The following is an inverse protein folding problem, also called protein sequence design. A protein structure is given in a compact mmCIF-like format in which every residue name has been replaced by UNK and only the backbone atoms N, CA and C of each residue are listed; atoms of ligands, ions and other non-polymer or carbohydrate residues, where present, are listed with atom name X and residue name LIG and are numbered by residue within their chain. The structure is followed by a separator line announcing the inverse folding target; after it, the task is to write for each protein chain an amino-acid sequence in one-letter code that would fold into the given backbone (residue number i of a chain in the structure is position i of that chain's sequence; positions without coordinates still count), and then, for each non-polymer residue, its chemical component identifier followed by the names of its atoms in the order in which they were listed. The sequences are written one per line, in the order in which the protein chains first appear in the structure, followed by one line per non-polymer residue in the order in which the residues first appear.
data_IF_586213438120
#
_entry.id   IF_586213438120
#
_cell.length_a   1.000
_cell.length_b   1.000
_cell.length_c   1.000
_cell.angle_alpha   90.00
_cell.angle_beta   90.00
_cell.angle_gamma   90.00
#
_symmetry.space_group_name_H-M   'P 1'
#
loop_
_entity.id
_entity.type
_entity.pdbx_description
1 polymer ?
#
# COMPACT_ATOMS: atom_id res chain seq x y z
N UNK A 1 17.78 -25.35 0.65
CA UNK A 1 17.13 -24.19 1.24
C UNK A 1 16.19 -23.64 1.78
N UNK A 2 16.08 -22.83 2.73
CA UNK A 2 14.16 -22.45 2.92
C UNK A 2 14.18 -21.19 2.99
N UNK A 3 13.09 -20.84 2.15
CA UNK A 3 13.08 -19.29 2.06
C UNK A 3 11.45 -18.84 2.56
N UNK A 4 11.60 -18.00 2.82
CA UNK A 4 10.44 -17.09 3.19
C UNK A 4 9.48 -16.64 2.44
N UNK A 5 8.13 -17.02 2.22
CA UNK A 5 7.21 -16.95 0.91
C UNK A 5 6.63 -15.20 0.64
N UNK A 6 7.03 -14.75 -0.50
CA UNK A 6 6.48 -13.66 -0.54
C UNK A 6 6.03 -13.53 -2.04
N UNK A 7 5.67 -14.63 -2.68
CA UNK A 7 5.45 -14.80 -4.06
C UNK A 7 4.45 -16.29 -4.54
N UNK A 8 2.99 -15.59 -4.66
CA UNK A 8 2.09 -16.19 -5.28
C UNK A 8 1.64 -15.26 -6.97
N UNK A 9 2.39 -16.45 -7.81
CA UNK A 9 2.55 -16.40 -8.96
C UNK A 9 1.35 -16.16 -9.37
N UNK A 10 0.52 -14.58 -9.73
CA UNK A 10 -1.27 -15.01 -10.78
C UNK A 10 -1.13 -14.71 -12.29
N UNK A 11 -1.78 -15.08 -13.29
CA UNK A 11 -1.70 -15.38 -14.67
C UNK A 11 -1.63 -13.93 -14.78
N UNK A 12 -0.90 -13.35 -15.91
CA UNK A 12 -0.78 -11.89 -16.54
C UNK A 12 -2.02 -11.45 -17.02
N UNK A 13 -3.13 -10.56 -16.95
CA UNK A 13 -3.96 -9.88 -18.00
C UNK A 13 -3.28 -8.51 -18.12
N UNK A 14 -3.57 -8.42 -19.20
CA UNK A 14 -3.07 -7.48 -20.24
C UNK A 14 -2.39 -6.04 -19.49
N UNK A 15 -1.23 -6.11 -19.94
CA UNK A 15 -0.24 -4.86 -19.58
C UNK A 15 -1.02 -3.48 -20.24
N UNK A 16 -1.25 -2.68 -19.25
CA UNK A 16 -1.23 -1.02 -19.77
C UNK A 16 0.48 -0.72 -19.45
N UNK A 17 1.53 -1.00 -20.26
CA UNK A 17 2.47 -1.01 -19.80
C UNK A 17 3.24 -0.04 -19.00
N UNK A 18 3.71 -0.63 -18.03
CA UNK A 18 4.44 0.22 -17.05
C UNK A 18 6.03 0.80 -17.28
N UNK A 19 6.01 2.15 -17.28
CA UNK A 19 7.33 2.88 -17.68
C UNK A 19 8.27 2.42 -17.34
N UNK A 20 8.97 1.45 -17.24
CA UNK A 20 10.08 0.75 -16.02
C UNK A 20 11.56 1.87 -16.38
N UNK A 21 11.36 2.56 -16.65
CA UNK A 21 12.88 3.55 -16.86
C UNK A 21 12.38 4.93 -16.10
N UNK A 22 11.08 5.27 -16.10
CA UNK A 22 10.67 6.60 -15.29
C UNK A 22 10.15 5.89 -13.72
N UNK A 23 9.53 4.43 -13.74
CA UNK A 23 9.43 4.26 -12.23
C UNK A 23 10.39 3.21 -11.93
N UNK A 24 12.05 2.89 -12.34
CA UNK A 24 12.66 2.19 -11.28
C UNK A 24 13.35 2.21 -10.09
N UNK A 25 12.91 3.27 -9.60
CA UNK A 25 13.17 3.29 -8.14
C UNK A 25 11.87 2.86 -7.80
N UNK A 26 10.82 2.99 -8.15
CA UNK A 26 9.40 2.89 -7.53
C UNK A 26 9.62 1.18 -7.74
N UNK A 27 9.65 1.00 -8.48
CA UNK A 27 9.61 -1.09 -8.66
C UNK A 27 10.23 -1.63 -7.55
N UNK A 28 12.12 -0.85 -7.75
CA UNK A 28 12.88 -1.62 -6.59
C UNK A 28 11.97 -1.52 -5.25
N UNK A 29 11.00 -0.10 -4.98
CA UNK A 29 10.81 -0.44 -3.50
C UNK A 29 9.26 -1.15 -3.26
N UNK A 30 8.30 -1.08 -4.09
CA UNK A 30 7.31 -1.62 -4.28
C UNK A 30 6.71 -2.76 -4.45
N UNK A 31 7.99 -3.23 -5.75
CA UNK A 31 7.75 -4.77 -6.69
C UNK A 31 6.60 -4.12 -7.62
N UNK A 32 6.93 -5.20 -8.96
CA UNK A 32 6.08 -5.30 -10.36
C UNK A 32 4.52 -5.04 -9.87
N UNK A 33 4.65 -6.17 -8.86
CA UNK A 33 3.36 -6.39 -9.10
C UNK A 33 2.01 -5.26 -8.04
N UNK A 34 2.67 -4.94 -7.00
CA UNK A 34 2.02 -3.07 -6.09
C UNK A 34 1.74 -2.05 -7.56
N UNK A 35 2.91 -1.98 -8.73
CA UNK A 35 3.04 -1.21 -9.38
C UNK A 35 1.76 -1.29 -10.32
N UNK A 36 1.32 -2.69 -10.69
CA UNK A 36 0.76 -3.25 -11.62
C UNK A 36 -0.69 -2.93 -10.99
N UNK A 37 -0.62 -2.74 -9.27
CA UNK A 37 -2.07 -2.38 -8.82
C UNK A 37 -2.39 -0.43 -8.80
N UNK A 38 -1.65 -0.37 -8.70
CA UNK A 38 -1.36 1.55 -8.33
C UNK A 38 -1.71 2.51 -10.03
N UNK A 39 -0.88 1.60 -10.82
CA UNK A 39 -1.18 2.29 -12.26
C UNK A 39 -2.97 2.22 -12.87
N UNK A 40 -4.01 1.42 -11.83
CA UNK A 40 -4.93 0.97 -12.24
C UNK A 40 -5.93 1.63 -11.04
N UNK A 41 -5.38 2.11 -9.67
CA UNK A 41 -6.10 2.97 -9.30
C UNK A 41 -6.84 4.74 -9.39
N UNK A 42 -8.00 4.59 -8.91
CA UNK A 42 -8.20 6.03 -9.07
C UNK A 42 -8.60 6.90 -7.55
N UNK A 43 -8.26 8.04 -7.39
CA UNK A 43 -8.12 8.62 -6.12
C UNK A 43 -9.11 9.83 -6.11
N UNK A 44 -9.86 9.84 -5.31
CA UNK A 44 -10.44 11.09 -5.04
C UNK A 44 -9.91 12.12 -3.82
N UNK A 45 -9.40 13.26 -3.99
CA UNK A 45 -9.29 14.17 -2.34
C UNK A 45 -10.11 15.04 -2.52
N UNK A 46 -10.47 15.52 -1.02
CA UNK A 46 -11.79 16.01 -1.04
C UNK A 46 -10.82 17.36 0.45
N UNK A 47 -10.33 18.29 -0.09
CA UNK A 47 -9.43 19.31 0.89
C UNK A 47 -8.31 19.71 -0.15
N UNK A 48 -8.04 21.06 -0.49
CA UNK A 48 -6.85 21.25 -1.01
C UNK A 48 -6.14 22.32 -0.23
N UNK A 49 -6.04 22.43 0.66
CA UNK A 49 -4.75 23.26 1.42
C UNK A 49 -4.01 22.80 1.43
N UNK A 50 -2.74 22.94 2.61
CA UNK A 50 -1.63 22.55 2.39
C UNK A 50 -1.17 20.98 2.17
N UNK A 51 -2.32 20.09 3.42
CA UNK A 51 -1.98 18.90 3.65
C UNK A 51 -2.74 17.87 2.44
N UNK A 52 -3.80 18.86 1.97
CA UNK A 52 -4.52 18.20 0.70
C UNK A 52 -3.50 17.99 -0.70
N UNK A 53 -2.61 18.57 -1.16
CA UNK A 53 -1.54 19.18 -2.30
C UNK A 53 -0.71 18.52 -1.86
N UNK A 54 -0.26 18.28 -0.70
CA UNK A 54 0.73 17.46 -0.61
C UNK A 54 0.79 15.94 -0.69
N UNK A 55 -0.88 15.58 -0.55
CA UNK A 55 -1.17 14.34 -0.78
C UNK A 55 -1.12 14.08 -2.15
N UNK A 56 -2.31 15.13 -2.92
CA UNK A 56 -2.17 14.80 -4.18
C UNK A 56 -0.77 15.06 -5.05
N UNK A 57 0.44 15.92 -4.63
CA UNK A 57 1.25 15.66 -5.34
C UNK A 57 2.44 14.48 -5.11
N UNK A 58 2.26 14.50 -3.93
CA UNK A 58 2.74 12.54 -4.04
C UNK A 58 2.33 11.53 -4.13
N UNK A 59 1.20 11.21 -4.43
CA UNK A 59 -0.12 10.57 -5.16
C UNK A 59 0.48 10.37 -6.63
N UNK A 60 0.07 11.36 -7.43
CA UNK A 60 0.71 11.69 -8.82
C UNK A 60 2.00 11.52 -9.08
N UNK A 61 3.19 12.20 -8.03
CA UNK A 61 4.32 11.50 -8.36
C UNK A 61 4.49 10.03 -8.48
N UNK A 62 3.61 9.77 -7.86
CA UNK A 62 3.59 7.61 -7.53
C UNK A 62 3.15 6.83 -8.25
N UNK A 63 2.32 7.61 -9.18
CA UNK A 63 1.60 6.70 -10.58
C UNK A 63 0.50 6.16 -10.77
N UNK A 64 -0.68 6.65 -9.62
CA UNK A 64 -1.96 6.17 -10.37
C UNK A 64 -2.61 6.50 -11.17
N UNK A 65 -3.91 5.19 -11.65
CA UNK A 65 -4.51 5.83 -12.86
C UNK A 65 -5.47 7.13 -13.03
N UNK A 66 -5.71 7.73 -11.93
CA UNK A 66 -6.30 9.11 -11.48
C UNK A 66 -6.00 9.56 -10.53
N UNK A 67 -6.03 10.72 -10.56
CA UNK A 67 -6.33 11.67 -8.93
C UNK A 67 -7.31 12.74 -9.58
N UNK A 68 -8.92 12.99 -8.91
CA UNK A 68 -9.78 13.69 -8.67
C UNK A 68 -9.38 14.74 -7.80
N UNK A 69 -9.51 16.14 -7.64
CA UNK A 69 -9.21 17.35 -6.74
C UNK A 69 -10.91 17.53 -6.39
N UNK A 70 -10.98 17.53 -5.00
CA UNK A 70 -12.40 18.15 -4.64
C UNK A 70 -12.18 19.14 -3.90
N UNK A 71 -12.47 20.65 -4.07
CA UNK A 71 -12.38 21.90 -3.24
C UNK A 71 -12.91 22.59 -3.45
N UNK A 72 -14.20 23.29 -3.42
CA UNK A 72 -14.64 24.64 -4.06
C UNK A 72 -14.67 26.03 -3.04
N UNK A 73 -13.75 25.46 -2.28
CA UNK A 73 -13.59 27.10 -1.44
C UNK A 73 -12.54 27.67 -2.40
N UNK A 74 -12.99 28.97 -2.17
CA UNK A 74 -12.01 30.03 -2.67
C UNK A 74 -10.85 30.14 -2.50
N UNK A 75 -9.50 30.65 -2.92
CA UNK A 75 -8.20 30.80 -2.12
C UNK A 75 -8.29 31.82 -1.47
N UNK A 76 -7.89 31.79 -0.09
CA UNK A 76 -7.51 33.04 0.67
C UNK A 76 -6.28 32.73 1.02
N UNK A 77 -5.81 34.28 1.78
CA UNK A 77 -4.56 34.42 1.63
C UNK A 77 -4.20 33.11 2.74
N UNK A 78 -4.18 33.03 3.80
CA UNK A 78 -3.93 31.67 4.68
C UNK A 78 -3.87 30.73 3.86
N UNK A 79 -4.04 30.35 3.13
CA UNK A 79 -3.61 29.35 2.37
C UNK A 79 -2.33 29.64 1.04
N UNK A 80 -1.69 30.43 1.38
CA UNK A 80 -0.01 30.60 0.81
C UNK A 80 0.32 29.99 1.56
N UNK A 81 -0.10 29.98 3.07
CA UNK A 81 1.31 29.63 3.93
C UNK A 81 2.15 28.04 3.35
N UNK A 82 0.73 27.06 3.24
CA UNK A 82 1.01 25.86 2.88
C UNK A 82 0.67 25.27 1.39
N UNK A 83 0.03 25.58 0.93
CA UNK A 83 -0.54 25.44 -0.65
C UNK A 83 0.61 26.22 -2.07
N UNK A 84 1.20 25.16 -1.65
CA UNK A 84 2.62 26.03 -2.59
C UNK A 84 2.10 25.77 -4.40
N UNK A 85 1.10 25.50 -4.66
CA UNK A 85 0.71 26.09 -5.79
C UNK A 85 -0.29 26.64 -6.08
N UNK A 86 -1.02 27.70 -4.81
CA UNK A 86 -1.48 28.88 -4.78
C UNK A 86 -0.66 30.34 -5.33
N UNK A 87 -1.17 30.79 -5.56
CA UNK A 87 -0.24 32.54 -6.03
C UNK A 87 -1.61 33.54 -5.45
N UNK A 88 -1.00 34.65 -4.97
CA UNK A 88 -2.07 35.73 -4.49
C UNK A 88 -2.60 36.37 -5.40
N UNK A 89 -1.96 35.91 -6.75
CA UNK A 89 -3.71 36.46 -7.83
C UNK A 89 -4.79 35.49 -7.82
N UNK A 90 -4.66 34.08 -7.45
CA UNK A 90 -5.34 33.02 -7.01
C UNK A 90 -6.73 33.76 -5.71
N UNK A 91 -6.31 34.35 -5.14
CA UNK A 91 -6.51 34.85 -3.77
C UNK A 91 -8.17 35.02 -3.91
N UNK A 92 -9.37 34.89 -3.62
CA UNK A 92 -10.32 35.97 -3.49
C UNK A 92 -10.96 35.29 -5.40
N UNK A 93 -10.29 34.90 -6.08
CA UNK A 93 -10.52 34.57 -7.52
C UNK A 93 -11.13 33.40 -8.00
N UNK A 94 -10.36 32.16 -7.45
CA UNK A 94 -10.71 31.06 -7.73
C UNK A 94 -10.53 29.93 -6.66
N UNK A 95 -11.48 28.93 -7.06
CA UNK A 95 -11.13 27.73 -6.74
C UNK A 95 -9.76 27.03 -5.87
N UNK A 96 -9.82 26.42 -4.61
CA UNK A 96 -8.46 25.69 -4.45
C UNK A 96 -8.14 24.38 -5.39
N UNK A 97 -8.62 23.77 -5.76
CA UNK A 97 -8.62 22.77 -7.04
C UNK A 97 -8.11 23.50 -7.74
N UNK A 98 -8.66 24.37 -8.33
CA UNK A 98 -8.95 24.51 -10.12
C UNK A 98 -7.38 25.23 -9.71
N UNK A 99 -7.04 26.42 -8.90
CA UNK A 99 -5.86 27.02 -8.98
C UNK A 99 -4.42 25.81 -8.80
N UNK A 100 -4.79 25.05 -8.11
CA UNK A 100 -3.79 23.92 -8.24
C UNK A 100 -3.45 23.11 -9.57
N UNK A 101 -4.65 22.76 -10.27
CA UNK A 101 -4.92 21.88 -11.25
C UNK A 101 -3.57 21.64 -12.38
N UNK A 102 -3.97 22.97 -12.90
CA UNK A 102 -2.25 23.16 -13.82
C UNK A 102 -0.89 22.36 -13.60
N UNK A 103 -0.36 22.73 -12.20
CA UNK A 103 1.28 22.33 -12.00
C UNK A 103 1.00 20.71 -11.31
N UNK A 104 -0.50 20.45 -10.71
CA UNK A 104 -0.50 19.34 -10.27
C UNK A 104 -0.27 18.19 -11.49
N UNK A 105 -1.18 18.50 -12.58
CA UNK A 105 -1.31 17.55 -13.79
C UNK A 105 0.14 17.31 -14.57
N UNK A 106 1.25 18.86 -14.24
CA UNK A 106 2.74 19.11 -15.11
C UNK A 106 3.20 17.70 -14.23
N UNK A 107 3.21 16.81 -13.29
CA UNK A 107 3.87 16.46 -12.19
C UNK A 107 4.42 14.96 -13.15
N UNK A 108 3.05 14.24 -13.44
CA UNK A 108 3.32 13.00 -14.31
C UNK A 108 2.32 12.56 -15.20
N UNK A 109 2.88 12.51 -16.48
CA UNK A 109 2.17 12.68 -17.81
C UNK A 109 1.55 11.34 -17.81
N UNK A 110 1.62 10.17 -17.17
CA UNK A 110 0.79 8.75 -17.48
C UNK A 110 -0.51 9.22 -16.07
N UNK A 111 -0.90 10.16 -15.40
CA UNK A 111 -1.90 10.41 -14.54
C UNK A 111 -2.65 11.16 -15.08
N UNK A 112 -3.75 10.71 -15.22
CA UNK A 112 -4.86 11.67 -15.47
C UNK A 112 -5.33 12.70 -13.86
N UNK A 113 -5.30 13.74 -14.03
CA UNK A 113 -5.56 14.73 -12.68
C UNK A 113 -6.66 15.54 -13.56
N UNK A 114 -7.85 15.70 -12.69
CA UNK A 114 -9.18 16.24 -13.17
C UNK A 114 -9.57 17.01 -11.57
N UNK A 115 -10.12 18.19 -11.86
CA UNK A 115 -10.68 19.05 -10.88
C UNK A 115 -12.87 18.39 -10.64
N UNK A 116 -13.32 17.98 -9.36
CA UNK A 116 -14.99 17.97 -9.23
C UNK A 116 -15.08 18.82 -8.78
N UNK A 117 -16.29 19.92 -9.31
CA UNK A 117 -16.72 20.87 -8.62
C UNK A 117 -18.08 20.35 -8.11
N UNK A 118 -19.05 21.13 -6.96
CA UNK A 118 -20.10 21.44 -6.69
C UNK A 118 -19.84 19.88 -5.68
N UNK A 119 -20.98 19.19 -5.05
CA UNK A 119 -21.15 18.52 -4.15
C UNK A 119 -20.48 17.32 -3.82
N UNK A 120 -19.85 16.42 -3.15
CA UNK A 120 -19.86 15.11 -3.30
C UNK A 120 -21.06 14.39 -3.56
N UNK A 121 -21.01 13.26 -4.31
CA UNK A 121 -21.98 12.25 -4.57
C UNK A 121 -21.67 10.89 -4.16
N UNK A 122 -22.27 9.93 -3.59
CA UNK A 122 -22.31 8.28 -3.97
C UNK A 122 -21.85 8.09 -5.54
N UNK A 123 -22.31 8.23 -6.31
CA UNK A 123 -21.78 8.16 -7.70
C UNK A 123 -20.43 8.24 -7.43
N UNK A 124 -19.91 9.62 -7.30
CA UNK A 124 -18.75 9.77 -7.66
C UNK A 124 -17.85 8.89 -6.87
N UNK A 125 -17.94 8.53 -5.33
CA UNK A 125 -16.67 7.97 -4.77
C UNK A 125 -17.59 6.05 -5.00
N UNK A 126 -18.11 6.20 -5.75
CA UNK A 126 -18.93 4.59 -6.25
C UNK A 126 -17.57 4.28 -7.69
N UNK A 127 -16.79 5.86 -8.30
CA UNK A 127 -15.92 5.82 -9.33
C UNK A 127 -14.18 5.09 -8.76
N UNK A 128 -14.36 5.34 -7.46
CA UNK A 128 -13.05 5.73 -7.84
C UNK A 128 -12.09 4.24 -6.46
N UNK A 129 -11.02 3.91 -5.87
CA UNK A 129 -10.42 3.24 -5.44
C UNK A 129 -10.15 3.13 -3.80
N UNK A 130 -10.30 4.50 -3.52
CA UNK A 130 -9.04 5.58 -2.31
C UNK A 130 -10.56 6.78 -2.57
N UNK A 131 -10.61 7.45 -1.26
CA UNK A 131 -10.85 8.59 -1.20
C UNK A 131 -9.89 8.84 0.31
N UNK A 132 -9.35 10.17 0.07
CA UNK A 132 -8.63 11.13 1.79
C UNK A 132 -9.66 12.49 1.61
N UNK A 133 -10.01 12.42 2.71
CA UNK A 133 -10.70 13.87 3.01
C UNK A 133 -9.32 14.55 4.27
N UNK A 134 -9.41 15.58 4.14
CA UNK A 134 -9.18 16.71 4.80
C UNK A 134 -10.03 17.54 4.67
N UNK A 135 -9.72 18.34 6.01
CA UNK A 135 -10.67 19.55 6.73
C UNK A 135 -12.47 19.43 6.24
N UNK A 136 -12.48 18.04 6.87
CA UNK A 136 -14.40 17.87 6.90
C UNK A 136 -14.59 17.50 8.22
N UNK A 137 -15.69 17.76 8.35
CA UNK A 137 -16.53 17.75 9.41
C UNK A 137 -16.13 16.36 9.88
N UNK A 138 -16.67 16.26 11.19
CA UNK A 138 -16.48 14.65 11.93
C UNK A 138 -17.86 14.13 11.34
N UNK A 139 -18.93 14.95 11.34
CA UNK A 139 -20.39 14.02 11.01
C UNK A 139 -20.09 13.77 9.46
N UNK A 140 -19.37 14.74 8.45
CA UNK A 140 -19.40 14.15 6.83
C UNK A 140 -18.14 13.09 6.92
N UNK A 141 -17.46 13.28 7.98
CA UNK A 141 -16.40 11.91 7.86
C UNK A 141 -16.79 10.75 7.81
N UNK A 142 -18.20 10.50 9.17
CA UNK A 142 -18.56 9.39 9.60
C UNK A 142 -19.98 9.10 8.77
N UNK A 143 -20.24 10.08 7.81
CA UNK A 143 -21.03 9.40 6.94
C UNK A 143 -20.46 9.15 5.47
N UNK A 144 -19.21 9.44 5.25
CA UNK A 144 -18.66 8.74 4.30
C UNK A 144 -17.68 7.92 4.47
N UNK A 145 -17.56 7.65 5.10
CA UNK A 145 -16.89 6.16 5.48
C UNK A 145 -17.59 5.24 5.38
N UNK A 146 -19.30 5.50 6.35
CA UNK A 146 -19.99 4.10 6.15
C UNK A 146 -20.49 3.86 4.40
N UNK A 147 -20.92 4.91 3.88
CA UNK A 147 -20.94 5.03 2.16
C UNK A 147 -19.57 4.18 1.42
N UNK A 148 -18.02 4.63 2.22
CA UNK A 148 -17.54 3.57 1.79
C UNK A 148 -17.37 2.58 2.17
N UNK A 149 -17.89 2.13 3.29
CA UNK A 149 -17.90 0.39 3.50
C UNK A 149 -18.79 0.08 2.49
N UNK A 150 -19.58 0.57 2.39
CA UNK A 150 -21.28 -0.39 1.85
C UNK A 150 -20.80 -0.70 0.46
N UNK A 151 -19.93 -0.27 -0.08
CA UNK A 151 -20.02 -0.32 -1.81
C UNK A 151 -19.18 -1.81 -1.54
N UNK A 152 -19.79 -2.32 -3.53
CA UNK A 152 -18.87 -3.45 -3.49
C UNK A 152 -18.22 -3.20 -5.01
N UNK A 153 -17.07 -3.65 -4.80
CA UNK A 153 -16.20 -3.37 -3.49
C UNK A 153 -16.01 -2.36 -2.89
N UNK A 154 -15.78 -2.36 -1.43
CA UNK A 154 -15.38 -1.51 -0.92
C UNK A 154 -14.46 -0.48 -1.41
N UNK A 155 -14.29 0.85 -0.86
CA UNK A 155 -13.74 2.07 -1.48
C UNK A 155 -12.78 2.32 -0.29
N UNK A 156 -11.89 2.30 -0.55
CA UNK A 156 -10.78 2.61 1.05
C UNK A 156 -10.95 3.97 1.27
N UNK A 157 -11.09 4.47 2.71
CA UNK A 157 -11.09 5.33 2.95
C UNK A 157 -9.61 5.84 3.79
N UNK A 158 -9.44 7.22 3.56
CA UNK A 158 -8.89 8.03 4.43
C UNK A 158 -8.62 8.81 5.22
N UNK A 159 -8.73 9.54 6.23
CA UNK A 159 -8.86 10.91 6.94
C UNK A 159 -7.74 11.51 7.46
N UNK A 160 -7.44 12.59 6.83
CA UNK A 160 -6.57 13.38 7.48
C UNK A 160 -6.02 14.52 7.74
N UNK A 161 -5.93 15.22 9.26
CA UNK A 161 -5.63 16.58 9.16
C UNK A 161 -4.88 17.04 10.39
N UNK A 162 -4.35 18.62 9.87
CA UNK A 162 -3.27 19.26 10.75
C UNK A 162 -3.65 20.65 11.11
N UNK A 163 -3.59 20.67 12.33
CA UNK A 163 -4.44 21.37 14.05
C UNK A 163 -2.95 22.08 14.16
N UNK A 164 -2.10 23.27 12.83
CA UNK A 164 -0.47 23.32 13.67
C UNK A 164 0.24 22.02 14.19
N UNK A 165 0.77 22.45 15.29
CA UNK A 165 1.50 21.42 15.45
C UNK A 165 1.37 19.60 16.03
N UNK A 166 0.04 19.49 15.64
CA UNK A 166 -1.14 18.29 16.17
C UNK A 166 -1.44 17.81 14.88
N UNK A 167 -1.41 16.21 14.65
CA UNK A 167 -2.36 16.14 13.36
C UNK A 167 -2.82 14.76 13.43
N UNK A 168 -3.94 14.28 12.97
CA UNK A 168 -4.56 12.80 13.14
C UNK A 168 -4.52 12.07 11.69
N UNK A 169 -4.42 11.17 11.94
CA UNK A 169 -4.58 10.22 10.11
C UNK A 169 -5.34 9.06 10.59
N UNK A 170 -6.27 8.54 10.27
CA UNK A 170 -7.50 7.70 10.35
C UNK A 170 -7.54 7.17 9.28
N UNK A 171 -7.51 5.77 9.05
CA UNK A 171 -7.73 4.81 7.99
C UNK A 171 -8.58 3.74 7.96
N UNK A 172 -9.49 3.34 7.18
CA UNK A 172 -9.90 2.25 6.78
C UNK A 172 -10.31 2.02 5.51
N UNK A 173 -9.59 0.31 5.24
CA UNK A 173 -9.69 -0.41 4.05
C UNK A 173 -10.60 -1.47 4.15
N UNK A 174 -11.25 -1.38 4.95
CA UNK A 174 -12.80 -2.61 5.45
C UNK A 174 -12.36 -3.73 5.91
N UNK A 175 -12.96 -4.53 6.73
CA UNK A 175 -12.45 -5.98 7.32
C UNK A 175 -11.83 -6.89 6.51
N UNK A 176 -11.87 -6.71 4.89
CA UNK A 176 -11.40 -7.93 4.36
C UNK A 176 -10.40 -7.43 3.99
N UNK A 177 -9.44 -6.16 3.90
CA UNK A 177 -8.45 -5.71 3.49
C UNK A 177 -7.10 -6.95 3.80
N UNK A 178 -6.83 -7.27 2.94
CA UNK A 178 -5.27 -8.45 2.73
C UNK A 178 -3.94 -7.94 3.09
N UNK A 179 -3.14 -7.49 3.65
CA UNK A 179 -1.61 -7.19 3.64
C UNK A 179 -1.37 -8.19 3.07
N UNK A 180 -0.14 -8.62 2.16
CA UNK A 180 0.72 -9.86 1.26
C UNK A 180 2.17 -9.34 2.08
N UNK A 181 2.05 -8.34 2.61
CA UNK A 181 3.63 -7.96 2.61
C UNK A 181 3.29 -7.23 4.05
N UNK A 182 4.12 -7.37 5.05
CA UNK A 182 3.96 -6.76 6.38
C UNK A 182 5.05 -5.77 6.82
N UNK A 183 5.99 -5.65 5.83
CA UNK A 183 7.69 -5.12 6.21
C UNK A 183 8.61 -4.85 5.44
N UNK A 184 7.76 -5.15 3.97
CA UNK A 184 8.78 -4.89 2.88
C UNK A 184 9.94 -5.23 2.59
N UNK A 185 10.66 -6.17 3.55
CA UNK A 185 11.76 -6.70 3.80
C UNK A 185 12.36 -7.85 2.99
N UNK A 186 13.58 -8.06 2.44
CA UNK A 186 13.59 -9.30 1.13
C UNK A 186 13.10 -10.67 2.53
N UNK A 187 13.10 -11.42 1.55
CA UNK A 187 12.76 -13.03 2.57
C UNK A 187 14.19 -13.06 2.95
N UNK A 188 14.17 -13.81 4.39
CA UNK A 188 15.28 -14.45 4.58
C UNK A 188 15.73 -15.69 3.92
N UNK A 189 16.64 -16.14 3.80
CA UNK A 189 16.88 -17.94 3.55
C UNK A 189 18.02 -18.43 4.54
N UNK A 190 18.14 -19.70 4.58
CA UNK A 190 19.14 -20.22 5.09
C UNK A 190 19.14 -21.81 4.68
N UNK A 191 20.35 -22.31 5.17
CA UNK A 191 20.94 -23.67 4.61
C UNK A 191 20.29 -25.13 5.43
N UNK A 192 19.55 -25.64 5.19
CA UNK A 192 19.73 -26.86 6.00
C UNK A 192 20.12 -28.06 6.27
N UNK A 193 20.80 -28.22 7.57
CA UNK A 193 21.60 -29.13 8.00
C UNK A 193 21.11 -30.40 8.25
N UNK A 194 19.95 -30.11 9.22
CA UNK A 194 19.30 -31.78 9.19
C UNK A 194 17.89 -31.01 9.60
N UNK A 195 17.13 -32.08 9.58
CA UNK A 195 15.85 -32.04 9.92
C UNK A 195 15.54 -33.23 10.68
N UNK A 196 14.76 -32.93 12.10
CA UNK A 196 14.51 -34.00 13.59
C UNK A 196 13.09 -34.64 12.68
N UNK A 197 12.86 -36.11 13.11
CA UNK A 197 12.14 -37.15 12.81
C UNK A 197 11.20 -36.95 14.28
N UNK A 198 10.27 -35.72 14.04
CA UNK A 198 9.81 -35.73 16.06
C UNK A 198 8.41 -34.47 15.87
N UNK A 199 7.52 -34.46 16.93
CA UNK A 199 6.73 -34.22 17.18
C UNK A 199 6.46 -33.17 17.99
N UNK A 200 7.08 -31.60 17.74
CA UNK A 200 7.25 -31.30 16.49
C UNK A 200 8.91 -31.16 16.30
N UNK A 201 8.59 -31.17 14.65
CA UNK A 201 10.14 -31.48 14.24
C UNK A 201 10.61 -30.39 14.46
N UNK A 202 12.45 -30.64 14.31
CA UNK A 202 13.38 -29.75 14.70
C UNK A 202 14.12 -29.44 13.43
N UNK A 203 14.54 -28.26 12.52
CA UNK A 203 15.17 -28.22 11.49
C UNK A 203 16.01 -27.24 12.30
N UNK A 204 17.16 -27.91 11.91
CA UNK A 204 18.45 -27.12 11.97
C UNK A 204 19.39 -26.57 10.82
N UNK A 205 20.16 -25.34 11.14
CA UNK A 205 20.65 -24.17 10.18
C UNK A 205 22.12 -24.37 10.28
N UNK A 206 22.78 -24.36 8.73
CA UNK A 206 24.36 -24.45 8.92
C UNK A 206 24.93 -23.43 10.04
N UNK A 207 25.72 -23.68 10.98
CA UNK A 207 26.27 -22.57 11.92
C UNK A 207 26.74 -21.48 11.37
N UNK A 208 27.54 -20.97 10.32
CA UNK A 208 28.24 -20.22 9.85
C UNK A 208 27.30 -18.66 10.04
N UNK A 209 26.13 -19.11 9.70
CA UNK A 209 25.09 -18.12 9.67
C UNK A 209 24.08 -17.91 10.23
N UNK A 210 23.60 -17.53 10.84
CA UNK A 210 21.95 -17.09 12.21
C UNK A 210 21.32 -17.05 10.81
N UNK A 211 20.11 -17.97 11.29
CA UNK A 211 19.02 -17.92 10.52
C UNK A 211 18.02 -16.29 10.05
N UNK A 212 18.36 -15.87 11.51
CA UNK A 212 17.31 -14.56 11.31
C UNK A 212 15.91 -14.31 10.93
N UNK A 213 14.99 -15.66 11.39
CA UNK A 213 13.71 -16.02 11.31
C UNK A 213 13.17 -15.52 12.93
N UNK A 214 11.82 -14.98 12.86
CA UNK A 214 11.13 -14.30 14.11
C UNK A 214 9.94 -15.99 14.07
N UNK A 215 9.44 -15.70 15.46
CA UNK A 215 8.49 -16.78 16.00
C UNK A 215 6.86 -16.53 14.75
N UNK A 216 6.54 -17.40 14.48
CA UNK A 216 4.99 -17.15 13.75
C UNK A 216 5.77 -16.87 12.27
N UNK A 217 7.30 -16.70 12.04
CA UNK A 217 7.09 -16.71 10.49
C UNK A 217 6.90 -17.74 9.45
N UNK A 218 6.66 -17.62 8.40
CA UNK A 218 6.56 -18.74 7.26
C UNK A 218 7.51 -19.03 6.34
N UNK A 219 7.92 -20.52 6.78
CA UNK A 219 8.80 -20.78 5.40
C UNK A 219 8.44 -21.98 4.68
N UNK A 220 9.25 -21.93 3.09
CA UNK A 220 8.83 -23.18 2.18
C UNK A 220 10.94 -24.11 2.05
N UNK A 221 10.51 -25.04 2.24
CA UNK A 221 11.78 -25.86 2.33
C UNK A 221 11.79 -26.08 0.47
N UNK A 222 13.54 -26.57 0.02
CA UNK A 222 13.58 -26.58 -1.80
C UNK A 222 14.97 -27.44 -1.41
N UNK A 223 14.86 -28.40 -2.26
CA UNK A 223 16.55 -29.36 -2.31
C UNK A 223 16.59 -29.73 -0.83
N UNK A 224 15.85 -30.27 0.32
CA UNK A 224 15.73 -31.57 1.39
C UNK A 224 15.92 -32.70 0.22
N UNK A 225 17.07 -33.42 0.70
CA UNK A 225 17.38 -35.11 0.53
C UNK A 225 16.85 -35.83 1.74
N UNK A 226 16.19 -36.75 1.39
CA UNK A 226 15.79 -37.91 2.64
C UNK A 226 14.08 -37.19 2.34
N UNK A 227 14.39 -36.27 3.44
CA UNK A 227 12.83 -35.86 3.68
C UNK A 227 11.89 -34.98 2.43
N UNK A 228 11.96 -35.50 1.29
CA UNK A 228 11.58 -34.78 -0.25
C UNK A 228 9.91 -34.42 0.56
N UNK A 229 9.24 -34.85 0.88
CA UNK A 229 7.71 -34.28 1.53
C UNK A 229 7.84 -32.44 1.75
N UNK A 230 8.86 -32.22 2.34
CA UNK A 230 9.45 -30.77 2.75
C UNK A 230 9.05 -30.19 1.38
N UNK A 231 9.76 -30.30 0.37
CA UNK A 231 9.95 -29.44 -0.94
C UNK A 231 8.29 -29.48 -1.80
N UNK A 232 7.39 -29.57 -1.18
CA UNK A 232 5.97 -29.29 -1.48
C UNK A 232 5.71 -27.67 -2.07
N UNK A 233 6.30 -27.00 -1.88
CA UNK A 233 6.60 -25.45 -2.00
C UNK A 233 5.08 -24.84 -1.08
N UNK A 234 4.39 -25.80 0.11
CA UNK A 234 3.74 -25.46 0.70
C UNK A 234 4.43 -24.32 2.30
N UNK A 235 4.11 -23.15 2.14
CA UNK A 235 4.26 -22.35 3.73
C UNK A 235 4.02 -23.09 4.82
N UNK A 236 5.00 -23.36 6.20
CA UNK A 236 4.50 -24.08 7.03
C UNK A 236 5.57 -23.13 8.35
N UNK A 237 4.18 -22.54 9.39
CA UNK A 237 5.15 -21.72 10.20
C UNK A 237 5.51 -22.45 11.29
N UNK A 238 6.89 -21.02 12.08
CA UNK A 238 8.10 -22.11 12.40
C UNK A 238 7.75 -21.06 13.39
N UNK A 239 8.37 -22.03 15.02
CA UNK A 239 8.43 -21.51 16.50
C UNK A 239 10.45 -21.43 16.26
N UNK A 240 10.92 -20.11 16.44
CA UNK A 240 12.32 -20.19 16.75
C UNK A 240 12.78 -20.78 18.26
N UNK A 241 13.64 -21.59 18.09
CA UNK A 241 14.20 -22.46 19.44
C UNK A 241 15.76 -22.39 19.86
N UNK A 242 16.39 -21.62 18.87
CA UNK A 242 17.69 -20.92 19.00
C UNK A 242 18.29 -19.95 17.70
N UNK A 243 19.42 -19.92 18.05
CA UNK A 243 20.28 -18.77 16.38
C UNK A 243 20.44 -19.88 15.31
N UNK A 244 20.46 -20.98 15.42
CA UNK A 244 20.76 -22.25 14.35
C UNK A 244 19.64 -22.87 14.39
N UNK A 245 18.48 -23.29 14.81
CA UNK A 245 16.92 -23.85 14.65
C UNK A 245 15.68 -23.08 15.17
N UNK A 246 14.58 -23.74 14.18
CA UNK A 246 13.46 -23.82 14.89
C UNK A 246 12.42 -24.65 14.75
N UNK A 247 11.39 -24.93 14.91
CA UNK A 247 10.55 -26.25 14.92
C UNK A 247 9.62 -25.81 14.17
N UNK A 248 9.14 -26.98 13.37
CA UNK A 248 8.22 -26.64 12.43
C UNK A 248 6.97 -27.55 12.70
N UNK A 249 5.80 -28.17 12.15
CA UNK A 249 4.85 -28.84 12.41
C UNK A 249 5.45 -30.50 12.73
N UNK A 250 4.75 -31.50 13.12
CA UNK A 250 5.43 -33.05 12.91
C UNK A 250 5.90 -33.82 11.54
N UNK A 251 6.86 -34.22 11.82
CA UNK A 251 7.54 -35.04 10.94
C UNK A 251 8.07 -36.59 10.81
N UNK A 252 7.21 -36.76 12.00
CA UNK A 252 7.20 -38.28 12.32
C UNK A 252 6.81 -39.42 11.21
N UNK A 253 6.17 -38.65 10.30
CA UNK A 253 5.16 -39.26 9.28
C UNK A 253 5.90 -39.14 7.52
N UNK A 254 7.20 -38.47 7.65
CA UNK A 254 7.90 -37.94 6.21
C UNK A 254 9.04 -39.24 6.29
N UNK A 255 9.57 -39.52 5.08
CA UNK A 255 10.63 -40.33 4.79
C UNK A 255 11.57 -40.12 3.93
#
# INVERSE_FOLDING_TARGET
MVDILGHLCIPHRSETAIDTNLYSRQIGTFGMETMGKLIQMKVLISGLRGLGVEVAKNLILAGPAMVILHDDSIAEQRDLGANFYLTEQDVGSRMRAEASLKQLSELNPYVSVRTHQGPLTEKLLSGVSLVVFSETSQSELLRWNEVCRTRNPPVGFIAADCFGLASSVFVDFGESFTCRDKDGEEPRSAIVSGVTLESPGTVHTHQDRRHGFNDGDWVVFREVQGMTQLNDGKPRQIKVTGPYSFSIEDTTGYS
#
